data_IF_223577022415
#
_entry.id   IF_223577022415
#
_cell.length_a   1.000
_cell.length_b   1.000
_cell.length_c   1.000
_cell.angle_alpha   90.00
_cell.angle_beta   90.00
_cell.angle_gamma   90.00
#
_symmetry.space_group_name_H-M   'P 1'
#
loop_
_entity.id
_entity.type
_entity.pdbx_description
1 polymer ?
#
# COMPACT_ATOMS: atom_id res chain seq x y z
N UNK A 1 23.09 14.92 14.34
CA UNK A 1 23.66 14.21 13.24
C UNK A 1 22.49 13.84 12.90
N UNK A 2 21.06 13.10 12.96
CA UNK A 2 19.82 12.51 12.11
C UNK A 2 19.28 13.43 11.54
N UNK A 3 19.20 14.75 10.85
CA UNK A 3 19.25 15.41 9.61
C UNK A 3 19.68 14.97 8.81
N UNK A 4 21.38 14.86 8.71
CA UNK A 4 22.04 14.80 7.17
C UNK A 4 21.43 13.34 7.14
N UNK A 5 21.01 12.15 7.44
CA UNK A 5 20.87 10.91 6.81
C UNK A 5 19.50 11.17 6.69
N UNK A 6 18.35 11.53 6.87
CA UNK A 6 16.75 11.28 6.33
C UNK A 6 17.25 12.64 5.25
N UNK A 7 17.84 13.20 4.77
CA UNK A 7 17.79 13.83 3.37
C UNK A 7 18.75 12.84 2.30
N UNK A 8 20.08 11.91 2.72
CA UNK A 8 20.40 11.21 2.03
C UNK A 8 19.65 10.14 0.93
N UNK A 9 18.44 9.72 1.99
CA UNK A 9 17.74 8.38 1.19
C UNK A 9 17.02 9.17 0.38
N UNK A 10 16.42 9.88 0.45
CA UNK A 10 15.60 10.76 -1.21
C UNK A 10 16.83 11.19 -1.67
N UNK A 11 17.82 11.67 -1.51
CA UNK A 11 19.07 11.73 -2.71
C UNK A 11 19.44 10.72 -3.38
N UNK A 12 19.77 9.02 -2.72
CA UNK A 12 19.73 8.22 -3.11
C UNK A 12 18.66 7.54 -4.27
N UNK A 13 17.18 7.43 -3.85
CA UNK A 13 16.53 7.09 -4.73
C UNK A 13 16.78 8.10 -5.82
N UNK A 14 16.00 9.11 -5.85
CA UNK A 14 16.38 10.24 -6.79
C UNK A 14 17.26 10.02 -8.11
N UNK A 15 18.75 9.50 -7.45
CA UNK A 15 19.78 9.11 -7.97
C UNK A 15 19.39 7.91 -8.77
N UNK A 16 18.81 6.84 -7.84
CA UNK A 16 18.91 5.24 -8.93
C UNK A 16 17.78 5.48 -9.69
N UNK A 17 16.77 6.59 -9.32
CA UNK A 17 15.39 6.94 -10.62
C UNK A 17 15.93 7.44 -11.83
N UNK A 18 16.84 8.02 -11.69
CA UNK A 18 17.41 9.04 -12.98
C UNK A 18 18.26 7.93 -13.50
N UNK A 19 19.19 7.11 -12.69
CA UNK A 19 19.90 6.18 -13.26
C UNK A 19 19.14 5.30 -14.26
N UNK A 20 17.80 4.35 -13.59
CA UNK A 20 16.86 3.78 -13.97
C UNK A 20 16.44 4.16 -15.72
N UNK A 21 15.69 5.82 -15.45
CA UNK A 21 15.55 6.16 -16.18
C UNK A 21 16.28 6.33 -17.35
N UNK A 22 17.43 6.59 -17.49
CA UNK A 22 18.45 7.01 -18.40
C UNK A 22 18.80 5.70 -19.08
N UNK A 23 19.20 4.61 -18.06
CA UNK A 23 19.20 2.58 -18.86
C UNK A 23 18.00 3.00 -19.31
N UNK A 24 16.63 3.11 -19.06
CA UNK A 24 15.64 2.59 -20.08
C UNK A 24 15.22 3.69 -20.99
N UNK A 25 15.59 4.49 -20.90
CA UNK A 25 15.76 5.82 -21.89
C UNK A 25 17.03 5.24 -23.71
N UNK A 26 18.22 4.71 -23.08
CA UNK A 26 18.75 4.66 -23.89
C UNK A 26 18.55 2.90 -24.57
N UNK A 27 18.00 2.07 -23.69
CA UNK A 27 18.12 0.36 -24.15
C UNK A 27 16.43 0.31 -25.20
N UNK A 28 15.55 1.93 -24.68
CA UNK A 28 14.14 1.55 -25.53
C UNK A 28 13.45 3.30 -25.69
N UNK A 29 14.68 3.96 -26.62
CA UNK A 29 13.77 5.34 -26.42
C UNK A 29 12.54 5.50 -27.26
N UNK A 30 12.27 4.49 -27.68
CA UNK A 30 10.63 4.72 -28.58
C UNK A 30 9.60 4.55 -27.65
N UNK A 31 9.54 3.34 -27.06
CA UNK A 31 8.80 2.52 -26.14
C UNK A 31 8.67 3.16 -24.92
N UNK A 32 9.80 3.22 -23.94
CA UNK A 32 9.99 4.21 -23.03
C UNK A 32 9.30 5.34 -22.99
N UNK A 33 9.40 6.14 -23.74
CA UNK A 33 8.80 7.79 -23.84
C UNK A 33 7.21 7.78 -24.57
N UNK A 34 6.93 6.41 -24.71
CA UNK A 34 5.49 6.49 -25.50
C UNK A 34 4.73 7.37 -24.47
N UNK A 35 3.67 7.81 -24.62
CA UNK A 35 2.37 8.38 -24.39
C UNK A 35 1.64 7.16 -23.61
N UNK A 36 1.62 6.53 -24.27
CA UNK A 36 0.91 4.85 -23.57
C UNK A 36 1.96 4.10 -22.81
N UNK A 37 2.91 4.57 -22.51
CA UNK A 37 3.95 3.60 -21.64
C UNK A 37 3.62 4.32 -20.27
N UNK A 38 3.68 5.55 -20.00
CA UNK A 38 3.25 6.83 -19.19
C UNK A 38 1.94 6.79 -18.34
N UNK A 39 1.07 6.33 -19.18
CA UNK A 39 -0.51 6.25 -19.01
C UNK A 39 -0.82 4.51 -18.58
N UNK A 40 -0.11 3.80 -18.78
CA UNK A 40 0.02 2.70 -18.43
C UNK A 40 0.81 2.48 -16.51
N UNK A 41 1.74 2.93 -16.26
CA UNK A 41 2.76 3.29 -15.43
C UNK A 41 1.74 3.78 -14.27
N UNK A 42 1.03 5.56 -14.55
CA UNK A 42 0.02 5.79 -13.91
C UNK A 42 -1.14 5.25 -13.26
N UNK A 43 -1.64 4.49 -14.75
CA UNK A 43 -2.75 3.18 -14.41
C UNK A 43 -2.27 2.09 -13.63
N UNK A 44 -1.31 1.89 -13.28
CA UNK A 44 -0.76 0.76 -12.58
C UNK A 44 -0.32 0.77 -10.61
N UNK A 45 0.21 2.14 -10.91
CA UNK A 45 1.19 2.49 -9.27
C UNK A 45 0.25 2.59 -8.74
N UNK A 46 -1.22 3.45 -8.87
CA UNK A 46 -2.02 4.10 -7.64
C UNK A 46 -2.54 2.54 -6.85
N UNK A 47 -2.94 1.20 -7.00
CA UNK A 47 -3.27 -0.08 -6.23
C UNK A 47 -1.89 -0.02 -5.55
N UNK A 48 -0.95 -0.54 -6.02
CA UNK A 48 0.66 -0.78 -5.55
C UNK A 48 0.58 0.25 -4.38
N UNK A 49 0.66 1.54 -4.84
CA UNK A 49 0.73 2.76 -4.15
C UNK A 49 0.29 2.68 -2.12
N UNK A 50 -1.59 2.52 -2.61
CA UNK A 50 -2.04 2.94 -1.75
C UNK A 50 -1.83 1.60 -0.73
N UNK A 51 -1.55 0.67 -1.21
CA UNK A 51 -1.36 -0.77 -0.44
C UNK A 51 0.33 -0.71 0.23
N UNK A 52 0.85 -0.11 -0.33
CA UNK A 52 2.03 0.18 0.16
C UNK A 52 2.32 1.40 1.32
N UNK A 53 1.30 2.46 1.56
CA UNK A 53 1.04 3.25 2.18
C UNK A 53 0.28 3.15 3.46
N UNK A 54 -0.73 1.71 2.83
CA UNK A 54 -1.53 1.00 4.28
C UNK A 54 -0.80 0.60 5.19
N UNK A 55 0.77 -0.03 3.95
CA UNK A 55 1.46 -0.96 4.98
C UNK A 55 2.49 -0.02 5.73
N UNK A 56 3.02 1.27 4.76
CA UNK A 56 3.88 2.04 6.50
C UNK A 56 2.97 2.54 7.34
N UNK A 57 1.86 2.71 7.14
CA UNK A 57 0.76 2.83 8.13
C UNK A 57 1.21 2.13 9.79
N UNK A 58 1.21 1.18 9.81
CA UNK A 58 1.58 0.36 10.46
C UNK A 58 2.75 -0.08 11.08
N UNK A 59 3.97 0.24 9.96
CA UNK A 59 5.33 -0.19 10.04
C UNK A 59 6.16 0.90 10.71
N UNK A 60 5.43 1.98 10.34
CA UNK A 60 5.30 3.46 11.93
C UNK A 60 5.14 3.05 13.18
N UNK A 61 4.61 2.44 13.31
CA UNK A 61 4.29 2.23 15.10
C UNK A 61 5.62 0.82 14.95
N UNK A 62 5.89 0.29 14.43
CA UNK A 62 6.80 -1.17 15.02
C UNK A 62 5.93 -2.18 14.21
N UNK A 63 5.12 -2.28 13.49
CA UNK A 63 4.20 -3.43 13.56
C UNK A 63 4.08 -3.59 11.76
N UNK A 64 4.33 -4.85 11.36
CA UNK A 64 3.94 -5.30 9.86
C UNK A 64 2.39 -5.86 10.07
N UNK A 65 1.72 -5.55 9.18
CA UNK A 65 0.24 -5.97 8.74
C UNK A 65 0.37 -6.55 7.46
N UNK A 66 0.66 -7.61 7.91
CA UNK A 66 0.51 -8.79 6.88
C UNK A 66 -1.43 -9.21 6.06
N UNK A 67 -2.05 -8.73 6.69
CA UNK A 67 -3.33 -8.64 6.43
C UNK A 67 -3.83 -7.87 5.18
N UNK A 68 -3.04 -6.61 4.70
CA UNK A 68 -3.33 -5.98 3.75
C UNK A 68 -4.03 -6.11 2.53
N UNK A 69 -3.48 -7.65 1.98
CA UNK A 69 -4.05 -8.00 0.63
C UNK A 69 -5.36 -8.88 1.13
N UNK A 70 -5.32 -9.29 1.84
CA UNK A 70 -6.88 -10.21 2.34
C UNK A 70 -7.64 -9.10 2.84
N UNK A 71 -7.25 -8.06 3.27
CA UNK A 71 -8.64 -6.98 3.64
C UNK A 71 -8.71 -6.18 2.20
N UNK A 72 -8.33 -6.05 1.75
CA UNK A 72 -8.08 -5.63 0.13
C UNK A 72 -9.27 -6.25 -0.36
N UNK A 73 -8.83 -7.74 -0.66
CA UNK A 73 -9.46 -8.70 -1.25
C UNK A 73 -11.25 -8.70 -0.56
N UNK A 74 -11.24 -8.64 0.34
CA UNK A 74 -12.24 -9.06 1.74
C UNK A 74 -13.49 -7.29 1.48
N UNK A 75 -12.77 -6.36 0.89
CA UNK A 75 -13.41 -5.36 0.55
C UNK A 75 -14.03 -5.33 -0.50
N UNK A 76 -13.02 -5.51 -1.53
CA UNK A 76 -13.62 -5.87 -2.96
C UNK A 76 -14.02 -6.67 -3.23
N UNK A 77 -14.60 -8.11 -2.60
CA UNK A 77 -15.88 -9.30 -2.46
C UNK A 77 -17.36 -8.59 -2.17
N UNK A 78 -16.95 -7.69 -1.08
CA UNK A 78 -18.16 -7.00 -0.44
C UNK A 78 -18.57 -6.25 -1.32
N UNK A 79 -17.85 -5.09 -1.69
CA UNK A 79 -17.90 -4.64 -2.86
C UNK A 79 -18.70 -4.32 -4.50
N UNK A 80 -17.93 -5.64 -4.47
CA UNK A 80 -18.40 -6.59 -6.13
C UNK A 80 -20.10 -6.96 -5.32
N UNK A 81 -20.05 -7.66 -4.35
CA UNK A 81 -21.55 -8.11 -4.40
C UNK A 81 -22.38 -7.16 -4.32
N UNK A 82 -22.11 -6.04 -3.61
CA UNK A 82 -23.57 -5.04 -3.52
C UNK A 82 -23.55 -4.39 -4.90
N UNK A 83 -22.43 -3.77 -5.74
CA UNK A 83 -22.37 -3.60 -7.45
C UNK A 83 -23.23 -4.20 -8.07
N UNK A 84 -23.10 -5.59 -8.14
CA UNK A 84 -23.54 -6.46 -8.81
C UNK A 84 -24.93 -6.92 -8.21
N UNK A 85 -25.58 -6.73 -7.37
CA UNK A 85 -26.90 -7.41 -6.82
C UNK A 85 -27.95 -6.28 -6.53
N UNK A 86 -27.76 -5.12 -6.95
CA UNK A 86 -28.54 -4.34 -7.01
C UNK A 86 -28.77 -3.02 -8.68
N UNK A 87 -29.83 -2.41 -8.67
CA UNK A 87 -29.64 -1.66 -10.29
C UNK A 87 -28.64 -0.70 -10.25
N UNK A 88 -27.93 -0.67 -11.08
CA UNK A 88 -27.19 0.33 -11.12
C UNK A 88 -27.52 1.81 -10.85
N UNK A 89 -26.93 2.82 -10.23
CA UNK A 89 -27.43 3.99 -9.80
C UNK A 89 -26.55 4.93 -8.93
N UNK A 90 -26.62 5.96 -8.45
CA UNK A 90 -25.99 6.64 -7.54
C UNK A 90 -26.45 6.22 -6.07
N UNK A 91 -27.12 5.53 -5.78
CA UNK A 91 -27.59 4.90 -4.53
C UNK A 91 -26.85 3.36 -4.18
N UNK A 92 -26.35 2.52 -5.44
CA UNK A 92 -26.05 1.71 -5.45
C UNK A 92 -24.35 2.08 -5.03
N UNK A 93 -23.79 2.79 -5.78
CA UNK A 93 -22.44 3.49 -5.96
C UNK A 93 -22.02 3.73 -4.02
N UNK A 94 -22.91 4.62 -3.61
CA UNK A 94 -22.93 5.09 -2.59
C UNK A 94 -22.62 3.86 -1.51
N UNK A 95 -23.75 2.87 -1.58
CA UNK A 95 -23.79 1.64 -0.53
C UNK A 95 -22.76 0.68 -1.38
N UNK A 96 -22.18 0.65 -2.19
CA UNK A 96 -20.97 -0.67 -2.55
C UNK A 96 -19.85 0.84 -1.65
N UNK A 97 -18.98 1.91 -2.04
CA UNK A 97 -18.17 2.30 -1.21
C UNK A 97 -18.65 2.02 0.37
N UNK A 98 -19.69 2.45 0.97
CA UNK A 98 -19.88 2.62 2.59
C UNK A 98 -19.92 0.94 2.64
N UNK A 99 -19.99 0.09 2.00
CA UNK A 99 -19.88 -0.97 1.91
C UNK A 99 -18.61 -1.51 2.29
N UNK A 100 -17.57 -1.42 1.65
CA UNK A 100 -16.55 -1.66 1.54
C UNK A 100 -15.71 -1.16 2.79
N UNK A 101 -16.20 0.30 2.98
CA UNK A 101 -15.60 1.17 3.92
C UNK A 101 -15.68 0.44 5.57
N UNK A 102 -16.99 -0.23 5.66
CA UNK A 102 -17.82 -0.54 6.89
C UNK A 102 -16.66 -2.33 6.71
N UNK A 103 -16.81 -2.49 5.68
CA UNK A 103 -15.94 -4.08 5.89
C UNK A 103 -14.29 -3.48 6.49
N UNK A 104 -13.79 -2.76 5.93
CA UNK A 104 -12.49 -2.21 6.73
C UNK A 104 -12.49 -2.01 7.72
N UNK A 105 -13.44 -1.07 8.22
CA UNK A 105 -13.36 -0.11 9.41
C UNK A 105 -13.68 -1.60 10.41
N UNK A 106 -14.34 -2.60 10.59
CA UNK A 106 -14.63 -4.30 10.83
C UNK A 106 -13.44 -4.86 10.79
N UNK A 107 -12.49 -5.08 10.03
CA UNK A 107 -11.58 -5.74 9.62
C UNK A 107 -10.12 -4.81 10.55
N UNK A 108 -10.12 -3.17 10.63
CA UNK A 108 -9.40 -2.75 11.20
C UNK A 108 -9.40 -2.46 12.26
N UNK A 109 -10.51 -2.48 12.85
CA UNK A 109 -10.72 -2.49 14.56
C UNK A 109 -11.05 -4.02 14.94
N UNK A 110 -11.25 -5.29 14.79
CA UNK A 110 -10.29 -6.34 14.59
C UNK A 110 -8.65 -6.44 15.06
N UNK A 111 -8.02 -5.93 14.03
CA UNK A 111 -6.73 -5.94 14.38
C UNK A 111 -6.15 -5.01 15.22
N UNK A 112 -6.95 -3.81 15.17
CA UNK A 112 -6.28 -3.03 16.42
C UNK A 112 -6.78 -3.66 17.67
N UNK A 113 -7.94 -4.25 17.83
CA UNK A 113 -8.32 -4.92 19.48
C UNK A 113 -7.38 -5.76 19.80
N UNK A 114 -6.72 -6.65 19.15
CA UNK A 114 -6.19 -7.61 18.97
C UNK A 114 -4.47 -6.92 19.43
N UNK A 115 -4.39 -6.07 18.70
CA UNK A 115 -2.97 -5.66 18.61
C UNK A 115 -2.69 -4.47 20.21
N UNK A 116 -3.69 -3.76 19.96
CA UNK A 116 -3.69 -2.74 20.85
C UNK A 116 -4.19 -2.90 22.12
N UNK A 117 -5.42 -4.15 22.30
CA UNK A 117 -6.29 -3.89 23.58
C UNK A 117 -5.92 -5.18 23.73
N UNK A 118 -5.91 -6.56 23.64
CA UNK A 118 -4.86 -7.54 23.66
C UNK A 118 -3.88 -8.12 23.79
N UNK A 119 -2.78 -7.32 23.37
CA UNK A 119 -1.26 -6.99 23.20
C UNK A 119 -0.73 -8.18 22.37
N UNK A 120 -1.08 -8.82 21.58
CA UNK A 120 -0.70 -9.64 20.62
C UNK A 120 0.22 -9.12 19.79
N UNK A 121 1.46 -9.73 19.29
CA UNK A 121 2.02 -9.20 18.55
C UNK A 121 1.82 -8.51 16.92
N UNK A 122 1.77 -8.05 16.65
CA UNK A 122 1.43 -6.88 15.28
C UNK A 122 1.35 -8.06 14.04
N UNK A 123 2.53 -8.76 14.05
CA UNK A 123 3.05 -10.01 12.75
C UNK A 123 2.10 -11.32 13.17
N UNK A 124 1.75 -11.85 14.23
CA UNK A 124 0.86 -12.81 14.74
C UNK A 124 -0.46 -12.60 14.58
N UNK A 125 -0.96 -11.79 15.12
CA UNK A 125 -2.56 -11.04 14.83
C UNK A 125 -2.81 -11.07 13.38
N UNK A 126 -1.64 -10.20 12.43
CA UNK A 126 -2.46 -10.08 10.88
C UNK A 126 -1.92 -11.28 10.37
N UNK A 127 -1.06 -12.21 10.60
CA UNK A 127 -0.86 -13.61 10.03
C UNK A 127 -2.53 -14.51 10.29
N UNK A 128 -3.02 -13.93 11.25
CA UNK A 128 -3.76 -15.01 12.01
C UNK A 128 -4.97 -14.49 11.03
N UNK A 129 -5.28 -12.88 11.01
CA UNK A 129 -6.40 -12.50 10.04
C UNK A 129 -6.32 -12.32 8.89
N UNK A 130 -5.06 -12.75 8.23
CA UNK A 130 -4.49 -12.83 6.63
C UNK A 130 -5.28 -14.00 6.46
N UNK A 131 -4.74 -15.40 7.25
CA UNK A 131 -5.47 -16.68 6.92
C UNK A 131 -7.02 -16.58 7.29
N UNK A 132 -7.73 -16.16 7.94
CA UNK A 132 -8.78 -15.99 8.17
C UNK A 132 -9.91 -15.71 7.68
N UNK A 133 -9.62 -14.45 6.90
CA UNK A 133 -9.61 -13.21 5.73
C UNK A 133 -9.51 -14.13 4.16
N UNK A 134 -8.47 -14.72 4.47
CA UNK A 134 -8.36 -15.67 3.05
C UNK A 134 -9.72 -16.65 2.85
N UNK A 135 -9.70 -17.78 3.65
CA UNK A 135 -10.32 -18.89 4.51
C UNK A 135 -11.67 -18.25 4.03
N UNK A 136 -12.41 -16.82 4.69
CA UNK A 136 -13.72 -16.66 4.66
C UNK A 136 -14.09 -16.18 3.24
N UNK A 137 -13.48 -15.49 2.39
CA UNK A 137 -12.91 -14.94 1.00
C UNK A 137 -13.60 -16.07 -0.22
N UNK A 138 -12.53 -17.04 0.21
CA UNK A 138 -12.70 -18.67 -0.98
C UNK A 138 -13.89 -19.51 -0.47
N UNK A 139 -14.45 -19.66 1.18
CA UNK A 139 -15.63 -19.97 1.10
C UNK A 139 -16.57 -19.37 0.81
N UNK A 140 -16.99 -17.97 0.49
CA UNK A 140 -17.93 -17.37 0.52
C UNK A 140 -18.51 -17.11 -1.29
N UNK A 141 -17.48 -17.18 -1.98
CA UNK A 141 -16.89 -17.05 -3.25
C UNK A 141 -16.64 -18.38 -4.32
N UNK A 142 -16.85 -19.34 -3.13
CA UNK A 142 -15.93 -20.55 -3.78
C UNK A 142 -14.65 -20.80 -4.99
N UNK A 143 -14.01 -19.55 -4.37
CA UNK A 143 -13.09 -19.53 -5.12
C UNK A 143 -13.17 -18.61 -6.51
N UNK A 144 -14.30 -18.81 -6.91
CA UNK A 144 -14.77 -17.93 -8.49
C UNK A 144 -15.01 -16.52 -8.15
N UNK A 145 -14.98 -15.73 -9.58
CA UNK A 145 -14.54 -14.45 -9.48
C UNK A 145 -15.80 -13.79 -9.88
N UNK A 146 -16.04 -12.75 -8.80
CA UNK A 146 -17.14 -11.70 -9.01
C UNK A 146 -17.16 -10.80 -10.07
N UNK A 147 -17.37 -10.67 -11.20
CA UNK A 147 -17.06 -9.78 -12.66
C UNK A 147 -18.36 -9.23 -13.43
N UNK A 148 -18.23 -8.35 -13.85
CA UNK A 148 -19.47 -7.64 -14.65
C UNK A 148 -19.58 -6.65 -14.10
N UNK A 149 -19.13 -5.64 -13.70
CA UNK A 149 -19.47 -4.45 -13.09
C UNK A 149 -20.55 -3.44 -13.52
N UNK A 150 -21.15 -2.95 -13.47
CA UNK A 150 -21.86 -1.68 -13.93
C UNK A 150 -20.41 -0.70 -14.53
N UNK A 151 -21.07 0.28 -15.33
CA UNK A 151 -20.16 1.08 -16.09
C UNK A 151 -19.80 2.04 -15.27
N UNK A 152 -20.62 2.38 -14.28
CA UNK A 152 -19.39 3.63 -13.36
C UNK A 152 -18.47 3.05 -12.49
N UNK A 153 -18.39 1.44 -11.93
CA UNK A 153 -17.40 1.03 -11.45
C UNK A 153 -15.69 1.55 -12.01
N UNK A 154 -15.89 1.15 -13.76
CA UNK A 154 -15.34 0.62 -15.20
C UNK A 154 -14.57 2.39 -15.44
N UNK A 155 -15.93 3.34 -15.21
CA UNK A 155 -15.51 4.44 -15.23
C UNK A 155 -14.31 5.34 -14.79
N UNK A 156 -13.78 4.95 -13.42
CA UNK A 156 -12.87 5.53 -12.57
C UNK A 156 -11.49 5.02 -13.27
N UNK A 157 -11.15 3.41 -14.02
CA UNK A 157 -10.08 3.78 -14.28
C UNK A 157 -10.04 4.15 -15.75
N UNK A 158 -11.08 4.37 -16.76
CA UNK A 158 -11.25 4.73 -18.30
C UNK A 158 -10.83 6.37 -18.21
N UNK A 159 -11.33 6.82 -16.64
CA UNK A 159 -11.45 8.38 -16.73
C UNK A 159 -9.79 8.88 -16.92
N UNK A 160 -9.49 10.18 -17.61
CA UNK A 160 -8.19 10.68 -17.52
C UNK A 160 -8.82 12.18 -17.54
N UNK A 161 -7.96 12.63 -16.47
CA UNK A 161 -7.58 13.88 -16.51
C UNK A 161 -6.14 15.02 -16.88
N UNK A 162 -6.61 15.60 -17.62
CA UNK A 162 -4.78 16.17 -18.37
C UNK A 162 -4.22 15.46 -18.80
N UNK A 163 -4.67 14.36 -19.29
CA UNK A 163 -4.10 12.90 -20.39
C UNK A 163 -3.74 12.01 -18.83
N UNK A 164 -3.43 12.10 -17.91
CA UNK A 164 -3.50 11.54 -16.38
C UNK A 164 -4.42 10.77 -16.71
N UNK A 165 -4.71 9.02 -15.93
CA UNK A 165 -5.57 8.46 -15.33
C UNK A 165 -6.07 8.78 -14.24
N UNK A 166 -7.79 9.11 -13.66
CA UNK A 166 -7.91 9.74 -12.43
C UNK A 166 -7.51 8.40 -11.17
N UNK A 167 -7.05 7.08 -11.64
CA UNK A 167 -6.69 6.54 -10.63
C UNK A 167 -5.53 7.21 -9.79
N UNK A 168 -4.72 7.92 -10.52
CA UNK A 168 -3.40 8.47 -10.01
C UNK A 168 -3.48 9.59 -9.42
N UNK A 169 -4.13 10.45 -9.88
CA UNK A 169 -4.83 11.57 -9.12
C UNK A 169 -5.83 11.04 -7.83
N UNK A 170 -6.22 10.14 -7.74
CA UNK A 170 -6.84 9.57 -5.92
C UNK A 170 -5.19 9.15 -5.37
N UNK A 171 -4.46 8.19 -5.79
CA UNK A 171 -3.81 8.27 -5.54
C UNK A 171 -2.69 9.00 -4.82
N UNK A 172 -2.72 10.57 -5.64
CA UNK A 172 -2.27 11.72 -5.16
C UNK A 172 -2.85 12.41 -4.13
N UNK A 173 -3.97 12.17 -3.88
CA UNK A 173 -5.08 12.95 -2.61
C UNK A 173 -4.62 12.02 -1.54
N UNK A 174 -4.47 10.43 -1.85
CA UNK A 174 -4.10 9.99 -0.71
C UNK A 174 -2.75 10.08 0.11
N UNK A 175 -2.29 10.17 -0.81
CA UNK A 175 -0.47 10.25 -0.62
C UNK A 175 -0.71 11.46 0.26
N UNK A 176 -0.96 12.69 -0.17
CA UNK A 176 -1.35 14.31 0.41
C UNK A 176 -1.89 14.05 1.45
N UNK A 177 -3.05 12.89 1.92
CA UNK A 177 -3.44 13.54 2.89
C UNK A 177 -3.04 12.86 4.19
N UNK A 178 -2.13 11.51 3.30
CA UNK A 178 -1.53 10.65 4.82
C UNK A 178 0.16 12.23 5.13
N UNK A 179 0.49 12.56 3.60
CA UNK A 179 1.90 13.61 4.43
C UNK A 179 1.29 14.22 5.68
N UNK A 180 -0.09 14.89 5.39
CA UNK A 180 -0.60 15.87 6.46
C UNK A 180 -0.97 15.01 7.60
N UNK A 181 -1.38 14.31 7.79
CA UNK A 181 -2.04 13.15 8.71
C UNK A 181 -0.56 12.94 9.50
N UNK A 182 0.50 12.64 8.97
CA UNK A 182 1.73 12.19 9.55
C UNK A 182 2.79 13.35 9.52
N UNK A 183 2.66 14.33 8.66
CA UNK A 183 4.27 15.69 9.53
C UNK A 183 3.12 16.55 10.11
N UNK A 184 1.85 16.84 9.94
CA UNK A 184 1.36 17.81 10.49
C UNK A 184 0.20 17.98 11.80
N UNK A 185 -0.37 16.95 12.04
CA UNK A 185 -1.26 16.38 12.85
C UNK A 185 -0.49 15.75 14.19
N UNK A 186 -1.63 15.61 15.07
CA UNK A 186 -0.91 15.14 16.58
C UNK A 186 -0.54 13.50 16.65
N UNK A 187 -1.70 13.20 15.82
CA UNK A 187 -2.13 11.61 15.66
C UNK A 187 -0.26 11.26 15.01
N UNK A 188 0.10 11.86 13.93
CA UNK A 188 1.17 11.54 13.04
C UNK A 188 2.80 11.93 14.03
N UNK A 189 2.26 12.47 14.93
CA UNK A 189 3.47 12.80 16.21
C UNK A 189 3.63 11.41 17.03
N UNK A 190 2.58 11.38 17.66
CA UNK A 190 2.22 9.89 18.52
C UNK A 190 2.31 8.89 17.64
N UNK A 191 2.35 8.64 16.79
CA UNK A 191 2.35 7.28 15.30
C UNK A 191 4.01 7.01 15.60
N UNK A 192 5.15 8.38 15.16
CA UNK A 192 6.35 8.40 15.45
C UNK A 192 7.04 7.64 16.94
N UNK A 193 6.52 8.62 17.69
CA UNK A 193 6.79 8.07 19.36
C UNK A 193 6.39 6.93 19.50
N UNK A 194 5.72 6.11 19.32
CA UNK A 194 5.11 4.99 19.57
C UNK A 194 6.27 3.81 19.11
N UNK A 195 6.16 4.16 17.59
CA UNK A 195 7.27 3.29 17.07
C UNK A 195 8.98 3.30 17.35
N UNK A 196 8.62 4.54 18.15
CA UNK A 196 10.32 5.06 18.73
C UNK A 196 10.25 3.96 20.41
N UNK A 197 9.34 4.18 20.91
CA UNK A 197 9.08 3.98 22.47
C UNK A 197 8.13 3.85 22.69
N UNK A 198 7.21 2.33 22.65
CA UNK A 198 5.52 2.72 23.21
C UNK A 198 5.23 3.25 24.63
N UNK A 199 6.38 2.72 25.54
CA UNK A 199 6.61 2.92 26.86
C UNK A 199 6.42 4.51 27.43
N UNK A 200 7.67 4.96 27.00
CA UNK A 200 8.21 6.06 27.07
C UNK A 200 7.26 6.93 26.45
N UNK A 201 6.62 6.60 25.76
CA UNK A 201 5.15 7.61 24.64
C UNK A 201 3.68 7.43 25.61
N UNK A 202 3.95 6.26 26.31
CA UNK A 202 2.73 6.08 27.24
C UNK A 202 2.39 7.26 28.34
N UNK A 203 3.78 7.39 29.02
CA UNK A 203 4.14 8.15 30.35
C UNK A 203 4.16 9.35 29.49
N UNK A 204 4.65 9.77 28.41
CA UNK A 204 4.38 11.04 28.06
C UNK A 204 3.00 11.92 27.94
N UNK A 205 1.85 10.97 28.53
CA UNK A 205 0.84 11.36 28.39
C UNK A 205 -0.20 11.09 27.01
N UNK A 206 0.27 10.46 25.90
CA UNK A 206 -0.42 9.69 24.58
C UNK A 206 -1.10 8.48 25.20
N UNK A 207 -2.78 8.50 24.52
CA UNK A 207 -3.52 7.10 24.59
C UNK A 207 -2.62 6.64 23.74
N UNK A 208 -1.16 5.67 23.41
CA UNK A 208 -0.84 4.74 22.51
C UNK A 208 -2.08 3.60 22.33
N UNK A 209 -2.91 2.97 22.81
CA UNK A 209 -4.16 2.13 22.67
C UNK A 209 -5.09 2.33 21.71
N UNK A 210 -5.21 3.48 21.69
CA UNK A 210 -6.32 4.58 20.83
C UNK A 210 -5.35 4.72 19.49
N UNK A 211 -4.66 5.34 19.91
CA UNK A 211 -3.29 5.78 17.81
C UNK A 211 -2.96 4.47 17.65
N UNK A 212 -2.90 3.18 18.02
CA UNK A 212 -2.71 2.15 17.65
C UNK A 212 -4.06 1.52 16.85
N UNK A 213 -5.15 1.73 17.46
CA UNK A 213 -6.56 1.47 16.85
C UNK A 213 -6.79 2.09 15.57
N UNK A 214 -6.32 3.43 15.55
CA UNK A 214 -6.64 4.23 14.76
C UNK A 214 -5.46 3.77 13.51
N UNK A 215 -4.62 3.58 13.71
CA UNK A 215 -3.59 3.11 12.85
C UNK A 215 -3.78 1.97 12.08
N UNK A 216 -4.32 0.96 12.41
CA UNK A 216 -4.96 0.00 11.90
C UNK A 216 -6.40 0.07 11.02
N UNK A 217 -6.85 0.70 11.72
CA UNK A 217 -8.31 1.48 11.00
C UNK A 217 -8.06 2.10 9.73
N UNK A 218 -7.08 3.28 9.91
CA UNK A 218 -6.73 3.83 8.81
C UNK A 218 -6.02 2.81 7.88
N UNK A 219 -5.15 2.06 7.99
CA UNK A 219 -4.07 0.94 7.11
C UNK A 219 -5.35 0.62 6.36
N UNK A 220 -6.44 0.03 7.36
CA UNK A 220 -7.56 -1.22 6.51
C UNK A 220 -8.55 -0.03 5.23
N UNK A 221 -8.79 1.16 5.80
CA UNK A 221 -9.50 1.91 4.94
C UNK A 221 -8.35 2.47 3.74
N UNK A 222 -7.38 2.42 3.71
CA UNK A 222 -6.53 2.58 2.82
C UNK A 222 -7.07 1.25 1.63
N UNK A 223 -6.34 0.06 2.66
CA UNK A 223 -6.97 -1.08 1.60
C UNK A 223 -8.14 -1.02 0.81
N UNK A 224 -9.55 -0.53 1.32
CA UNK A 224 -10.31 -0.71 0.85
C UNK A 224 -10.36 0.46 -0.45
N UNK A 225 -9.79 1.77 -0.18
CA UNK A 225 -9.78 2.11 -1.68
C UNK A 225 -8.93 1.64 -2.70
N UNK A 226 -7.67 1.24 -2.26
CA UNK A 226 -6.98 -0.10 -3.22
C UNK A 226 -7.53 -0.91 -3.81
N UNK A 227 -8.69 -1.65 -2.90
CA UNK A 227 -9.45 -2.68 -3.68
C UNK A 227 -10.67 -2.01 -4.33
N UNK A 228 -11.28 -0.94 -4.26
CA UNK A 228 -12.10 -0.26 -5.34
C UNK A 228 -11.00 0.22 -6.74
N UNK A 229 -10.08 0.76 -6.64
CA UNK A 229 -9.02 0.48 -7.89
C UNK A 229 -8.97 -0.49 -8.33
N UNK A 230 -8.67 -1.72 -8.13
CA UNK A 230 -8.50 -2.92 -8.43
C UNK A 230 -9.41 -3.75 -9.02
N UNK A 231 -10.82 -3.17 -8.38
CA UNK A 231 -11.99 -4.03 -8.85
C UNK A 231 -11.88 -2.84 -10.22
N UNK A 232 -12.18 -1.67 -9.94
CA UNK A 232 -11.88 -0.81 -11.60
C UNK A 232 -11.64 -1.20 -12.64
N UNK A 233 -10.41 -1.86 -11.99
CA UNK A 233 -9.01 -2.10 -13.19
C UNK A 233 -9.49 -3.42 -13.74
N UNK A 234 -9.27 -4.44 -12.72
CA UNK A 234 -9.53 -5.56 -13.27
C UNK A 234 -11.11 -6.46 -13.55
N UNK A 235 -11.87 -5.11 -13.82
CA UNK A 235 -13.29 -5.60 -14.06
C UNK A 235 -13.79 -6.92 -13.56
N UNK A 236 -13.09 -7.59 -12.60
CA UNK A 236 -13.52 -8.18 -11.16
C UNK A 236 -12.87 -8.46 -9.87
N UNK A 237 -13.42 -8.90 -8.99
CA UNK A 237 -12.55 -9.66 -7.88
C UNK A 237 -12.76 -10.50 -7.30
N UNK A 238 -11.37 -11.47 -6.71
CA UNK A 238 -11.23 -12.74 -6.38
C UNK A 238 -10.40 -12.75 -4.99
N UNK A 239 -10.61 -13.80 -4.48
CA UNK A 239 -10.00 -14.00 -2.71
C UNK A 239 -8.50 -13.42 -2.86
N UNK A 240 -7.90 -14.29 -4.51
CA UNK A 240 -6.47 -14.30 -4.59
C UNK A 240 -5.85 -13.33 -5.37
N UNK A 241 -6.73 -12.05 -5.61
CA UNK A 241 -5.74 -11.09 -6.36
C UNK A 241 -4.46 -10.28 -5.57
N UNK A 242 -3.94 -9.71 -6.03
CA UNK A 242 -2.47 -9.15 -5.59
C UNK A 242 -1.70 -9.68 -4.69
N UNK A 243 -1.99 -11.17 -4.21
CA UNK A 243 -0.46 -11.38 -3.22
C UNK A 243 0.62 -11.33 -3.17
N UNK A 244 1.34 -10.69 -4.72
CA UNK A 244 2.47 -10.55 -4.84
C UNK A 244 3.05 -9.10 -4.07
N UNK A 245 1.72 -8.36 -3.91
CA UNK A 245 1.60 -6.90 -3.61
C UNK A 245 2.25 -6.93 -2.29
N UNK A 246 1.75 -7.53 -1.36
CA UNK A 246 1.87 -7.99 -0.38
C UNK A 246 3.93 -7.40 -0.16
N UNK A 247 4.38 -8.29 -0.26
CA UNK A 247 6.10 -8.34 -0.37
C UNK A 247 6.59 -7.17 -0.96
N UNK A 248 5.80 -6.82 -2.24
CA UNK A 248 6.22 -4.99 -3.28
C UNK A 248 5.94 -3.88 -2.17
N UNK A 249 4.63 -3.95 -1.47
CA UNK A 249 4.47 -3.32 -0.87
C UNK A 249 5.24 -2.65 0.71
N UNK A 250 5.83 -4.05 0.81
CA UNK A 250 7.15 -4.05 2.05
C UNK A 250 8.01 -3.22 1.81
N UNK A 251 8.44 -3.93 0.48
CA UNK A 251 9.62 -3.46 -0.35
C UNK A 251 9.73 -2.15 -0.02
N UNK A 252 8.64 -1.04 -0.96
CA UNK A 252 8.46 0.06 -1.20
C UNK A 252 8.38 0.65 0.15
N UNK A 253 7.86 0.50 0.91
CA UNK A 253 7.61 1.26 2.30
C UNK A 253 9.33 1.05 2.90
N UNK A 254 10.10 0.41 3.01
CA UNK A 254 11.61 0.18 3.47
C UNK A 254 12.79 0.77 2.69
N UNK A 255 12.38 0.56 1.37
CA UNK A 255 13.17 1.39 0.16
C UNK A 255 13.05 2.92 0.61
N UNK A 256 11.86 2.89 1.05
CA UNK A 256 11.40 4.98 0.92
C UNK A 256 11.48 5.07 2.09
N UNK A 257 12.31 4.30 2.99
CA UNK A 257 12.75 4.32 4.18
C UNK A 257 12.33 4.87 5.53
N UNK A 258 11.51 4.14 5.09
CA UNK A 258 10.31 3.85 6.26
C UNK A 258 11.03 3.09 7.28
N UNK A 259 11.16 2.90 8.75
CA UNK A 259 12.22 1.85 9.40
C UNK A 259 11.08 0.90 9.77
N UNK A 260 11.12 -0.71 9.83
CA UNK A 260 10.42 -1.57 10.00
C UNK A 260 10.33 -2.24 11.28
N UNK A 261 11.26 -1.27 12.88
CA UNK A 261 11.16 -1.62 13.75
C UNK A 261 10.37 -0.61 14.30
N UNK A 262 10.06 0.65 13.28
CA UNK A 262 9.09 2.04 13.84
C UNK A 262 10.26 3.19 13.84
N UNK A 263 8.75 4.02 14.44
CA UNK A 263 10.17 5.35 15.08
C UNK A 263 10.30 6.21 13.74
N UNK A 264 10.23 5.71 12.33
CA UNK A 264 11.27 6.91 11.82
C UNK A 264 10.66 6.67 10.38
N UNK A 265 9.55 7.37 9.07
CA UNK A 265 10.12 6.66 7.45
C UNK A 265 9.08 8.59 7.70
N UNK A 266 9.15 8.43 5.96
CA UNK A 266 8.80 9.81 5.44
C UNK A 266 8.27 9.30 4.06
N UNK A 267 6.86 9.59 4.07
CA UNK A 267 5.28 9.90 2.91
C UNK A 267 6.36 10.45 1.59
N UNK A 268 7.34 10.90 1.24
CA UNK A 268 8.10 11.79 0.36
C UNK A 268 8.52 10.61 -0.23
N UNK A 269 9.37 10.03 0.37
CA UNK A 269 10.61 9.02 0.20
C UNK A 269 9.84 7.15 -0.45
N UNK A 270 8.54 7.04 0.25
CA UNK A 270 7.69 5.82 -0.32
C UNK A 270 7.42 6.43 -1.54
N UNK A 271 6.60 7.44 -1.74
CA UNK A 271 6.03 7.93 -3.08
C UNK A 271 7.36 8.27 -4.54
N UNK A 272 9.01 8.27 -4.49
CA UNK A 272 9.76 8.24 -4.62
C UNK A 272 10.21 6.54 -4.69
N UNK A 273 10.20 5.89 -4.01
CA UNK A 273 10.22 4.31 -3.97
C UNK A 273 9.44 3.64 -5.43
N UNK A 274 8.03 4.03 -4.82
CA UNK A 274 7.08 3.53 -5.47
C UNK A 274 7.20 4.08 -7.06
N UNK A 275 7.19 5.10 -7.34
CA UNK A 275 8.04 5.22 -8.91
C UNK A 275 9.28 4.72 -9.48
N UNK A 276 10.34 4.65 -8.55
CA UNK A 276 11.18 3.51 -8.88
C UNK A 276 11.34 2.77 -9.22
N UNK A 277 10.19 1.71 -8.25
CA UNK A 277 9.76 -0.20 -8.39
C UNK A 277 8.51 0.19 -9.99
N UNK A 278 7.84 0.99 -10.39
CA UNK A 278 7.19 0.95 -10.85
C UNK A 278 7.68 1.15 -12.43
N UNK A 279 8.66 2.04 -12.39
CA UNK A 279 9.85 2.35 -13.71
C UNK A 279 10.62 0.81 -14.13
N UNK A 280 11.08 0.76 -12.93
CA UNK A 280 11.73 -0.84 -13.15
C UNK A 280 10.87 -2.07 -13.40
N UNK A 281 9.49 -1.80 -13.19
CA UNK A 281 8.61 -2.76 -13.58
C UNK A 281 7.94 -2.81 -15.07
N UNK A 282 8.03 -1.51 -15.57
CA UNK A 282 7.31 -0.85 -16.39
C UNK A 282 8.60 -1.51 -17.94
N UNK A 283 9.84 -0.99 -17.06
CA UNK A 283 11.22 -1.31 -18.04
C UNK A 283 11.27 -3.07 -18.19
N UNK A 284 10.69 -4.04 -17.75
CA UNK A 284 10.73 -5.30 -16.93
C UNK A 284 9.61 -5.82 -18.38
N UNK A 285 8.67 -5.13 -18.00
CA UNK A 285 7.37 -5.57 -18.63
C UNK A 285 7.93 -5.62 -20.14
N UNK A 286 8.30 -4.42 -20.66
CA UNK A 286 8.53 -3.97 -22.28
C UNK A 286 9.85 -4.63 -22.80
N UNK A 287 10.92 -5.38 -22.00
CA UNK A 287 11.67 -6.14 -22.35
C UNK A 287 11.02 -7.60 -22.23
N UNK A 288 10.51 -7.50 -22.40
CA UNK A 288 9.33 -9.04 -21.99
C UNK A 288 9.87 -10.23 -20.98
N UNK A 289 10.35 -9.71 -19.43
CA UNK A 289 10.68 -10.14 -18.75
C UNK A 289 9.51 -10.76 -17.96
N UNK A 290 9.51 -12.53 -17.91
CA UNK A 290 7.85 -12.89 -17.24
C UNK A 290 7.94 -12.25 -16.17
N UNK A 291 6.67 -12.40 -15.73
CA UNK A 291 6.15 -11.97 -14.10
C UNK A 291 6.51 -12.68 -12.77
N UNK A 292 7.28 -13.63 -13.28
CA UNK A 292 7.90 -14.54 -12.36
C UNK A 292 9.06 -14.17 -11.91
N UNK A 293 10.14 -14.12 -12.97
CA UNK A 293 11.16 -13.44 -12.81
C UNK A 293 11.32 -12.50 -12.21
N UNK A 294 10.08 -11.18 -12.45
CA UNK A 294 10.21 -10.19 -11.84
C UNK A 294 10.13 -10.28 -10.33
N UNK A 295 9.40 -10.99 -9.98
CA UNK A 295 8.56 -11.03 -8.52
C UNK A 295 9.69 -11.78 -7.79
N UNK A 296 10.78 -12.59 -8.70
CA UNK A 296 11.68 -13.34 -7.95
C UNK A 296 13.12 -12.58 -7.64
N UNK A 297 13.20 -10.80 -8.46
CA UNK A 297 14.13 -10.13 -8.69
C UNK A 297 13.57 -9.21 -7.33
N UNK A 298 11.99 -8.85 -7.35
CA UNK A 298 11.52 -8.14 -5.60
C UNK A 298 12.48 -8.60 -4.58
N UNK A 299 11.95 -10.30 -4.51
CA UNK A 299 12.20 -10.52 -3.26
C UNK A 299 14.35 -10.85 -3.22
N UNK A 300 15.18 -10.96 -4.28
CA UNK A 300 16.31 -10.51 -4.22
C UNK A 300 16.93 -8.97 -3.49
N UNK A 301 16.19 -8.06 -4.36
CA UNK A 301 15.92 -6.83 -4.09
C UNK A 301 15.79 -6.42 -2.55
N UNK A 302 14.98 -6.79 -2.18
CA UNK A 302 14.20 -6.54 -0.73
C UNK A 302 15.74 -7.88 0.60
N UNK A 303 16.50 -8.80 0.05
CA UNK A 303 17.26 -8.65 0.77
C UNK A 303 18.40 -8.72 0.33
N UNK A 304 18.90 -7.83 -0.50
CA UNK A 304 20.23 -7.13 -0.59
C UNK A 304 20.05 -5.48 0.52
N UNK A 305 19.08 -5.13 0.56
CA UNK A 305 18.53 -3.53 0.98
C UNK A 305 18.18 -4.08 2.45
N UNK A 306 17.63 -5.36 2.75
CA UNK A 306 18.20 -5.70 4.58
C UNK A 306 19.51 -5.98 5.14
N UNK A 307 20.31 -6.86 4.11
CA UNK A 307 21.75 -7.04 4.45
C UNK A 307 22.48 -5.40 4.13
N UNK A 308 22.30 -4.74 3.11
CA UNK A 308 22.93 -4.00 3.18
C UNK A 308 22.58 -2.71 4.32
N UNK A 309 21.19 -2.65 4.82
CA UNK A 309 20.87 -2.07 6.27
C UNK A 309 21.79 -1.94 7.16
N UNK A 310 22.01 -3.59 7.52
CA UNK A 310 22.92 -4.50 8.53
C UNK A 310 24.50 -3.86 8.79
N UNK A 311 24.61 -4.22 7.54
CA UNK A 311 26.08 -3.72 7.20
C UNK A 311 27.07 -2.30 7.35
N UNK A 312 25.82 -2.01 7.06
CA UNK A 312 25.55 0.18 7.34
C UNK A 312 25.72 0.59 8.95
N UNK A 313 25.42 -0.39 9.56
CA UNK A 313 25.06 -0.17 11.21
C UNK A 313 24.27 0.38 11.73
N UNK A 314 22.78 0.59 10.59
CA UNK A 314 22.10 1.34 10.93
C UNK A 314 21.13 0.91 12.18
N UNK A 315 20.71 -0.36 12.49
CA UNK A 315 20.29 -0.85 13.13
C UNK A 315 20.58 -0.70 14.90
N UNK A 316 22.28 0.02 14.96
CA UNK A 316 22.64 0.25 16.35
C UNK A 316 22.07 1.95 16.73
N UNK A 317 21.05 2.32 15.89
CA UNK A 317 20.97 3.77 16.97
C UNK A 317 19.49 4.22 16.70
N UNK A 318 19.27 3.18 17.55
CA UNK A 318 17.71 2.62 17.88
C UNK A 318 17.79 2.78 19.70
#
# INVERSE_FOLDING_TARGET
MKKSWRNNVEFYLIGLLLLMVIAFSIAMPNIFWSVSNFQSIASQMPVLGILALAMAMTMLCGGINLSIIATANACSLVMAWVATSYPPGGATALATLLAGGGAAMIIGLCNGILIAGIRVSPILATLGMMTLLKGINILITGGSAIANYPQWVLWLNHAQWFGIPLPMWLFAVVAAGLWVLLEKSPLGRAIMLIGSNERATHYSGFNTRRVLMWVYVISALLCAVAAFLMMSKLNSAKASYGESYLLVSILAAVLGGVNPDGGSGRIVGMVLALFLLQIIESGFNILGISPYLTMALWGVLLLCFIQARGMLGLERAG
#
